data_IF_252384373481
#
_entry.id   IF_252384373481
#
_cell.length_a   1.000
_cell.length_b   1.000
_cell.length_c   1.000
_cell.angle_alpha   90.00
_cell.angle_beta   90.00
_cell.angle_gamma   90.00
#
_symmetry.space_group_name_H-M   'P 1'
#
loop_
_entity.id
_entity.type
_entity.pdbx_description
1 polymer ?
#
# COMPACT_ATOMS: atom_id res chain seq x y z
N UNK A 1 -8.22 24.19 1.84
CA UNK A 1 -7.70 22.72 1.27
C UNK A 1 -8.57 21.43 1.49
N UNK A 2 -9.19 20.99 0.56
CA UNK A 2 -10.69 20.07 0.69
C UNK A 2 -9.61 18.98 0.61
N UNK A 3 -10.32 17.75 1.34
CA UNK A 3 -9.43 16.61 1.99
C UNK A 3 -9.97 15.37 0.68
N UNK A 4 -9.44 15.68 -0.33
CA UNK A 4 -9.22 14.74 -1.49
C UNK A 4 -8.61 12.81 -1.08
N UNK A 5 -8.51 12.43 -0.68
CA UNK A 5 -8.06 11.40 0.03
C UNK A 5 -6.17 10.99 0.13
N UNK A 6 -6.11 9.89 0.05
CA UNK A 6 -4.47 9.88 0.49
C UNK A 6 -3.56 9.65 -0.67
N UNK A 7 -4.29 9.28 -1.78
CA UNK A 7 -3.35 9.37 -3.31
C UNK A 7 -3.18 10.96 -3.40
N UNK A 8 -4.06 12.19 -2.97
CA UNK A 8 -3.67 13.35 -2.90
C UNK A 8 -2.96 13.97 -1.91
N UNK A 9 -2.92 13.26 -0.58
CA UNK A 9 -1.80 13.66 0.25
C UNK A 9 -0.80 12.96 -0.18
N UNK A 10 -0.56 12.10 -0.60
CA UNK A 10 0.88 11.61 -0.79
C UNK A 10 1.57 12.48 -1.94
N UNK A 11 0.55 13.20 -3.28
CA UNK A 11 0.69 13.85 -4.19
C UNK A 11 0.89 15.16 -3.62
N UNK A 12 0.76 16.20 -2.73
CA UNK A 12 0.79 17.08 -2.09
C UNK A 12 2.37 17.23 -1.48
N UNK A 13 3.12 15.84 -1.19
CA UNK A 13 4.48 15.54 -0.66
C UNK A 13 5.37 15.49 -1.99
N UNK A 14 4.86 15.80 -3.21
CA UNK A 14 6.17 15.90 -4.31
C UNK A 14 7.00 16.62 -4.47
N UNK A 15 6.54 18.12 -4.03
CA UNK A 15 8.14 18.72 -3.94
C UNK A 15 8.79 18.80 -2.81
N UNK A 16 8.36 18.15 -1.60
CA UNK A 16 9.39 17.97 -0.51
C UNK A 16 10.62 16.56 -0.62
N UNK A 17 9.76 15.01 -1.48
CA UNK A 17 10.56 14.10 -1.47
C UNK A 17 10.94 14.67 -2.89
N UNK A 18 10.50 15.06 -3.74
CA UNK A 18 11.39 15.23 -5.67
C UNK A 18 11.22 13.91 -6.24
N UNK A 19 12.83 13.36 -6.61
CA UNK A 19 12.71 12.13 -7.59
C UNK A 19 13.85 10.98 -6.83
N UNK A 20 13.16 10.38 -5.32
CA UNK A 20 13.91 9.63 -4.71
C UNK A 20 12.55 9.02 -4.09
N UNK A 21 13.09 7.09 -4.20
CA UNK A 21 12.14 6.52 -3.34
C UNK A 21 11.96 7.11 -2.01
N UNK A 22 10.57 7.08 -1.26
CA UNK A 22 10.40 7.49 -0.16
C UNK A 22 9.37 6.12 0.81
N UNK A 23 9.42 6.76 1.58
CA UNK A 23 8.41 5.79 2.91
C UNK A 23 6.88 6.49 3.16
N UNK A 24 6.29 5.66 3.28
CA UNK A 24 4.73 6.33 3.39
C UNK A 24 4.09 5.17 4.75
N UNK A 25 4.31 6.19 5.94
CA UNK A 25 3.54 5.59 7.17
C UNK A 25 2.25 6.28 7.90
N UNK A 26 1.35 5.54 7.50
CA UNK A 26 0.12 5.49 8.04
C UNK A 26 -0.22 5.63 9.40
N UNK A 27 -0.78 6.92 10.10
CA UNK A 27 -0.13 7.24 11.84
C UNK A 27 -1.61 6.42 12.50
N UNK A 28 -2.54 6.07 12.10
CA UNK A 28 -3.28 5.02 12.62
C UNK A 28 -3.03 3.62 12.69
N UNK A 29 -1.61 3.52 11.90
CA UNK A 29 -1.37 2.02 11.87
C UNK A 29 -0.36 2.06 12.72
N UNK A 30 -0.60 1.45 13.88
CA UNK A 30 0.34 0.60 14.85
C UNK A 30 1.12 -0.41 14.97
N UNK A 31 2.46 -0.79 14.50
CA UNK A 31 2.84 -1.79 14.44
C UNK A 31 4.08 -2.32 15.50
N UNK A 32 3.21 -3.56 16.40
CA UNK A 32 4.36 -3.91 17.59
C UNK A 32 5.04 -5.04 17.30
N UNK A 33 6.74 -4.76 16.96
CA UNK A 33 7.43 -5.55 16.53
C UNK A 33 8.86 -5.77 17.05
N UNK A 34 9.45 -6.91 17.07
CA UNK A 34 10.86 -6.86 17.38
C UNK A 34 11.77 -6.10 16.70
N UNK A 35 11.78 -6.23 15.59
CA UNK A 35 12.76 -5.76 14.41
C UNK A 35 11.04 -4.62 13.43
N UNK A 36 11.63 -3.30 13.44
CA UNK A 36 11.26 -2.12 13.25
C UNK A 36 9.94 -2.92 12.08
N UNK A 37 8.93 -2.13 11.48
CA UNK A 37 8.35 -3.28 10.02
C UNK A 37 9.33 -1.68 9.16
N UNK A 38 8.84 -1.38 8.90
CA UNK A 38 9.90 -0.20 7.84
C UNK A 38 11.40 -0.56 8.04
N UNK A 39 12.30 -1.35 8.77
CA UNK A 39 13.40 -1.59 8.71
C UNK A 39 13.10 -3.22 8.04
N UNK A 40 12.50 -3.88 7.83
CA UNK A 40 11.82 -4.99 7.57
C UNK A 40 11.82 -4.99 5.75
N UNK A 41 10.96 -3.98 5.74
CA UNK A 41 10.89 -3.26 4.35
C UNK A 41 11.88 -2.97 3.57
N UNK A 42 12.80 -1.91 4.55
CA UNK A 42 13.94 -1.67 3.58
C UNK A 42 15.09 -2.66 3.12
N UNK A 43 14.99 -3.83 3.88
CA UNK A 43 15.83 -4.63 3.27
C UNK A 43 15.04 -5.09 1.94
N UNK A 44 13.83 -5.57 2.05
CA UNK A 44 13.12 -6.05 1.02
C UNK A 44 13.51 -5.26 -0.70
N UNK A 45 13.55 -3.83 0.00
CA UNK A 45 13.49 -3.10 -1.13
C UNK A 45 14.91 -2.85 -1.44
N UNK A 46 16.00 -3.05 -0.69
CA UNK A 46 17.47 -3.19 -1.19
C UNK A 46 17.51 -4.09 -1.81
N UNK A 47 16.92 -5.77 -1.75
CA UNK A 47 17.20 -6.88 -2.60
C UNK A 47 16.08 -5.88 -3.97
N UNK A 48 15.17 -5.65 -3.88
CA UNK A 48 14.63 -5.63 -5.42
C UNK A 48 14.47 -4.36 -5.92
N UNK A 49 15.12 -3.60 -5.29
CA UNK A 49 14.87 -1.64 -5.47
C UNK A 49 13.78 -1.19 -6.54
N UNK A 50 12.43 -1.13 -5.74
CA UNK A 50 11.30 -1.42 -6.48
C UNK A 50 10.09 -1.28 -4.94
N UNK A 51 8.94 -0.56 -5.45
CA UNK A 51 8.15 -0.68 -4.76
C UNK A 51 7.18 -1.38 -4.04
N UNK A 52 7.66 -1.20 -2.43
CA UNK A 52 7.22 -1.99 -1.49
C UNK A 52 6.11 -2.03 -0.56
N UNK A 53 5.39 -3.02 -0.93
CA UNK A 53 3.82 -2.51 0.13
C UNK A 53 3.47 -3.49 1.07
N UNK A 54 3.50 -3.03 2.47
CA UNK A 54 3.45 -3.92 3.26
C UNK A 54 2.16 -4.82 3.72
N UNK A 55 1.84 -5.57 4.07
CA UNK A 55 0.87 -6.76 4.11
C UNK A 55 0.84 -7.49 4.93
N UNK A 56 -0.76 -7.90 5.51
CA UNK A 56 -0.73 -9.13 6.14
C UNK A 56 -1.97 -9.65 5.55
N UNK A 57 -2.48 -11.24 5.97
CA UNK A 57 -3.57 -12.14 5.64
C UNK A 57 -4.75 -11.24 7.05
N UNK A 58 -5.62 -10.76 5.96
CA UNK A 58 -7.10 -10.32 7.26
C UNK A 58 -7.56 -11.64 6.97
N UNK A 59 -8.96 -11.76 8.07
CA UNK A 59 -9.93 -12.43 7.94
C UNK A 59 -10.59 -12.12 6.50
N UNK A 60 -11.70 -12.95 6.14
CA UNK A 60 -12.18 -12.80 4.58
C UNK A 60 -13.18 -11.41 5.25
N UNK A 61 -13.93 -11.89 6.21
CA UNK A 61 -15.09 -10.60 6.52
C UNK A 61 -14.73 -9.15 6.96
N UNK A 62 -13.02 -9.24 6.40
CA UNK A 62 -12.59 -7.83 6.69
C UNK A 62 -11.81 -7.53 5.47
N UNK A 63 -12.29 -8.03 4.36
CA UNK A 63 -11.21 -7.42 3.30
C UNK A 63 -12.03 -6.30 2.72
N UNK A 64 -13.26 -6.32 2.82
CA UNK A 64 -13.71 -4.91 2.57
C UNK A 64 -13.33 -3.52 3.11
N UNK A 65 -12.78 -3.87 3.99
CA UNK A 65 -12.10 -2.49 5.02
C UNK A 65 -10.56 -2.34 4.13
N UNK A 66 -10.13 -2.68 3.51
CA UNK A 66 -8.79 -2.83 3.20
C UNK A 66 -8.44 -2.63 1.28
N UNK A 67 -7.27 -1.97 0.59
CA UNK A 67 -6.91 -2.84 -0.40
C UNK A 67 -6.45 -3.62 -0.26
N UNK A 68 -6.59 -4.61 -1.35
CA UNK A 68 -6.67 -6.07 -1.08
C UNK A 68 -5.28 -6.44 -2.53
N UNK A 69 -4.39 -7.07 -2.38
CA UNK A 69 -3.44 -7.09 -3.36
C UNK A 69 -3.76 -8.32 -4.00
N UNK A 70 -4.18 -8.26 -5.57
CA UNK A 70 -3.79 -9.23 -6.53
C UNK A 70 -2.47 -9.58 -7.16
N UNK A 71 -2.49 -11.02 -6.92
CA UNK A 71 -0.55 -11.38 -7.42
C UNK A 71 -0.27 -12.63 -7.01
N UNK A 72 1.33 -12.52 -7.51
CA UNK A 72 1.82 -14.37 -7.40
C UNK A 72 2.22 -14.46 -6.48
N UNK A 73 2.51 -15.16 -5.49
CA UNK A 73 3.59 -15.50 -3.99
C UNK A 73 4.89 -16.09 -4.73
N UNK A 74 5.57 -15.26 -4.35
CA UNK A 74 7.18 -15.81 -4.56
C UNK A 74 8.12 -16.65 -3.57
N UNK A 75 7.78 -15.95 -2.43
CA UNK A 75 8.37 -16.95 -1.35
C UNK A 75 7.40 -16.80 0.31
N UNK A 76 6.96 -17.58 1.12
CA UNK A 76 6.48 -17.38 2.42
C UNK A 76 6.40 -15.65 2.87
N UNK A 77 6.96 -15.25 2.15
CA UNK A 77 6.57 -13.85 2.90
C UNK A 77 6.39 -12.70 1.94
N UNK A 78 7.17 -12.88 0.63
CA UNK A 78 7.06 -12.55 -0.75
C UNK A 78 5.76 -12.13 -1.77
N UNK A 79 5.25 -11.48 -2.21
CA UNK A 79 4.29 -11.92 -3.73
C UNK A 79 4.86 -10.24 -4.13
N UNK A 80 4.93 -11.47 -5.60
CA UNK A 80 4.43 -9.89 -6.82
C UNK A 80 2.92 -9.85 -6.69
N UNK A 81 3.11 -8.04 -6.94
CA UNK A 81 1.55 -7.47 -7.18
C UNK A 81 1.27 -6.86 -8.49
N UNK A 82 0.43 -7.60 -9.41
CA UNK A 82 -0.06 -7.38 -10.55
C UNK A 82 -1.26 -6.65 -10.95
N UNK A 83 -2.55 -6.62 -9.64
CA UNK A 83 -3.21 -6.18 -9.64
C UNK A 83 -3.88 -5.17 -8.01
N UNK A 84 -4.37 -4.49 -7.64
CA UNK A 84 -4.80 -4.16 -6.24
C UNK A 84 -6.27 -3.68 -6.53
N UNK A 85 -7.35 -4.16 -5.50
CA UNK A 85 -8.54 -3.79 -5.72
C UNK A 85 -9.13 -2.98 -4.33
N UNK A 86 -9.55 -1.64 -4.04
CA UNK A 86 -9.56 -0.77 -3.08
C UNK A 86 -11.46 -1.54 -2.55
N UNK A 87 -11.11 -1.91 -1.26
CA UNK A 87 -12.31 -2.09 -0.52
C UNK A 87 -13.48 -3.36 -1.57
N UNK A 88 -13.06 -4.45 -1.29
CA UNK A 88 -13.76 -5.28 -2.45
C UNK A 88 -15.13 -6.20 -1.47
N UNK A 89 -15.74 -6.34 -1.90
CA UNK A 89 -16.78 -6.92 -1.18
C UNK A 89 -16.09 -8.16 -1.23
N UNK A 90 -16.40 -9.21 -0.43
CA UNK A 90 -16.22 -10.37 0.03
C UNK A 90 -15.70 -11.58 -0.76
N UNK A 91 -16.91 -11.53 -2.22
CA UNK A 91 -16.95 -12.16 -3.18
C UNK A 91 -16.17 -11.85 -4.38
N UNK A 92 -15.97 -10.61 -4.37
CA UNK A 92 -14.79 -10.27 -5.77
C UNK A 92 -13.36 -9.80 -5.12
N UNK A 93 -13.00 -9.87 -3.80
CA UNK A 93 -11.67 -9.38 -3.34
C UNK A 93 -10.86 -10.80 -4.01
N UNK A 94 -9.66 -10.25 -4.53
CA UNK A 94 -8.94 -11.49 -5.44
C UNK A 94 -8.09 -12.49 -4.45
N UNK A 95 -7.80 -12.03 -3.11
CA UNK A 95 -7.12 -12.56 -1.86
C UNK A 95 -7.45 -12.12 -0.82
N UNK A 96 -7.00 -12.52 1.00
CA UNK A 96 -7.34 -12.02 1.64
C UNK A 96 -6.08 -10.97 2.27
N UNK A 97 -4.84 -10.71 1.02
CA UNK A 97 -3.95 -9.86 1.38
C UNK A 97 -4.44 -8.81 1.43
N UNK A 98 -3.96 -7.54 2.96
CA UNK A 98 -4.35 -7.03 3.20
C UNK A 98 -3.09 -5.77 3.43
N UNK A 99 -3.18 -4.70 2.45
CA UNK A 99 -2.19 -3.44 2.50
C UNK A 99 -2.74 -2.53 3.82
N UNK A 100 -1.58 -2.77 4.33
CA UNK A 100 -1.75 -2.22 5.89
C UNK A 100 -0.12 -0.80 6.07
N UNK A 101 -1.04 0.09 5.92
CA UNK A 101 -0.31 1.62 6.35
C UNK A 101 1.20 2.07 5.70
N UNK A 102 2.27 1.06 5.31
CA UNK A 102 3.25 1.18 5.30
C UNK A 102 3.65 1.00 3.88
N UNK A 103 4.50 1.80 3.45
CA UNK A 103 5.06 1.81 1.77
C UNK A 103 6.31 1.99 2.02
N UNK A 104 6.97 1.36 0.82
CA UNK A 104 8.01 1.92 0.23
C UNK A 104 7.88 2.33 -0.85
N UNK A 105 8.00 3.72 -2.22
CA UNK A 105 7.10 3.93 -2.93
C UNK A 105 8.30 4.67 -4.08
N UNK A 106 8.49 4.34 -5.32
CA UNK A 106 9.41 4.74 -6.37
C UNK A 106 8.61 6.07 -6.71
N UNK A 107 9.51 7.56 -6.87
CA UNK A 107 8.90 8.36 -7.09
C UNK A 107 8.21 8.65 -8.54
N UNK A 108 8.24 7.44 -9.37
CA UNK A 108 7.09 7.32 -10.58
C UNK A 108 5.62 7.27 -10.09
N UNK A 109 5.46 6.90 -9.02
CA UNK A 109 4.37 7.07 -8.17
C UNK A 109 3.24 8.50 -8.60
N UNK A 110 4.29 9.81 -7.87
CA UNK A 110 3.99 10.68 -8.80
C UNK A 110 3.25 11.52 -10.09
N UNK A 111 3.69 11.24 -10.53
CA UNK A 111 3.19 11.30 -12.14
C UNK A 111 1.99 10.60 -12.12
N UNK A 112 1.93 9.21 -12.07
CA UNK A 112 0.69 8.32 -11.97
C UNK A 112 -0.29 9.32 -11.15
N UNK A 113 -0.26 9.74 -10.09
CA UNK A 113 -1.06 10.61 -9.11
C UNK A 113 -1.89 11.75 -9.51
N UNK A 114 -1.04 12.60 -10.36
CA UNK A 114 -0.91 13.70 -11.34
C UNK A 114 -2.64 14.06 -12.15
N UNK A 115 -2.50 12.50 -12.22
CA UNK A 115 -3.70 12.14 -13.50
C UNK A 115 -4.51 10.78 -13.02
N UNK A 116 -4.27 10.39 -12.06
CA UNK A 116 -5.50 9.79 -10.94
C UNK A 116 -6.79 10.08 -10.68
N UNK A 117 -7.44 9.86 -11.16
CA UNK A 117 -9.05 10.60 -11.03
C UNK A 117 -9.63 9.84 -9.57
N UNK A 118 -10.71 10.79 -9.31
CA UNK A 118 -11.32 10.43 -7.55
C UNK A 118 -12.25 8.68 -8.16
N UNK A 119 -11.55 8.45 -7.15
CA UNK A 119 -12.76 6.73 -7.35
C UNK A 119 -13.46 6.65 -6.15
N UNK A 120 -13.63 5.71 -5.13
CA UNK A 120 -14.69 5.66 -4.15
C UNK A 120 -14.81 6.79 -3.24
N UNK A 121 -15.97 7.18 -3.08
CA UNK A 121 -16.57 8.45 -1.96
C UNK A 121 -15.62 9.99 -2.85
N UNK A 122 -15.32 9.34 -3.77
CA UNK A 122 -14.71 11.06 -4.50
C UNK A 122 -13.31 11.46 -4.33
N UNK A 123 -12.56 10.76 -3.58
CA UNK A 123 -11.07 10.88 -2.87
C UNK A 123 -10.04 9.99 -4.20
N UNK A 124 -8.92 10.64 -4.29
CA UNK A 124 -7.77 10.04 -5.20
C UNK A 124 -7.38 9.14 -4.24
N UNK A 125 -7.42 8.07 -4.46
CA UNK A 125 -7.21 6.45 -3.95
C UNK A 125 -5.70 6.75 -3.79
N UNK A 126 -4.60 6.26 -3.06
CA UNK A 126 -2.92 5.29 -3.62
C UNK A 126 -3.09 4.35 -4.14
N UNK A 127 -4.72 3.27 -3.84
CA UNK A 127 -4.69 2.15 -4.48
C UNK A 127 -4.81 2.04 -5.67
N UNK A 128 -5.24 3.06 -6.23
CA UNK A 128 -5.75 2.91 -7.81
C UNK A 128 -4.64 3.76 -8.44
N UNK A 129 -3.67 4.25 -7.79
CA UNK A 129 -2.54 4.96 -8.35
C UNK A 129 -1.42 3.93 -8.15
N UNK A 130 -1.22 2.97 -7.35
CA UNK A 130 -0.81 1.64 -7.31
C UNK A 130 -1.20 0.79 -8.15
N UNK A 131 -2.20 0.41 -8.78
CA UNK A 131 -2.63 -0.64 -9.95
C UNK A 131 -1.88 0.06 -11.30
N UNK A 132 -2.42 1.35 -11.14
CA UNK A 132 -1.48 2.14 -12.32
C UNK A 132 0.12 2.08 -12.63
N UNK A 133 0.69 2.28 -11.13
CA UNK A 133 2.08 2.17 -11.06
C UNK A 133 2.67 0.49 -11.48
N UNK A 134 1.88 -0.85 -11.05
CA UNK A 134 1.97 -1.98 -11.74
C UNK A 134 2.03 -2.04 -13.36
N UNK A 135 1.24 -0.95 -14.22
CA UNK A 135 1.44 -1.23 -15.87
C UNK A 135 3.02 -0.71 -15.91
N UNK A 136 3.60 0.06 -15.15
CA UNK A 136 5.11 0.69 -14.89
C UNK A 136 6.43 -0.07 -14.47
N UNK A 137 6.12 -0.64 -13.40
CA UNK A 137 7.10 -1.13 -12.60
C UNK A 137 6.79 -3.03 -12.26
N UNK A 138 7.36 -3.62 -11.88
CA UNK A 138 7.14 -4.44 -10.60
C UNK A 138 6.90 -4.05 -9.43
N UNK A 139 6.04 -4.41 -8.71
CA UNK A 139 5.43 -4.00 -7.31
C UNK A 139 6.09 -5.46 -6.48
N UNK A 140 6.30 -4.95 -5.10
CA UNK A 140 6.16 -6.48 -4.22
C UNK A 140 5.45 -6.22 -3.50
N UNK A 141 4.41 -7.11 -2.63
CA UNK A 141 4.42 -7.28 -1.10
C UNK A 141 4.76 -7.74 -0.16
N UNK A 142 5.03 -7.06 0.73
CA UNK A 142 5.93 -8.06 1.95
C UNK A 142 4.57 -8.37 3.50
N UNK A 143 4.51 -9.44 3.32
CA UNK A 143 4.37 -9.75 4.89
C UNK A 143 5.44 -9.73 5.76
N UNK A 144 5.18 -8.47 6.36
CA UNK A 144 6.08 -8.01 7.72
C UNK A 144 5.71 -8.66 8.76
N UNK A 145 6.61 -8.92 9.65
CA UNK A 145 6.45 -9.57 11.33
C UNK A 145 6.33 -8.22 12.07
N UNK A 146 5.31 -8.75 12.85
CA UNK A 146 4.77 -7.83 14.41
C UNK A 146 2.94 -7.78 14.16
N UNK A 147 2.71 -7.23 14.89
CA UNK A 147 1.48 -7.46 15.59
C UNK A 147 0.63 -5.97 15.05
N UNK A 148 0.24 -5.53 14.55
CA UNK A 148 -0.76 -4.57 13.42
C UNK A 148 -2.32 -3.96 14.41
N UNK A 149 -1.90 -2.80 15.23
CA UNK A 149 -2.88 -2.62 15.94
C UNK A 149 -3.49 -1.24 14.99
N UNK A 150 -4.47 -0.89 14.65
CA UNK A 150 -5.69 0.10 13.87
C UNK A 150 -6.12 0.76 15.11
N UNK A 151 -5.59 2.40 15.06
CA UNK A 151 -6.50 2.84 16.24
C UNK A 151 -7.13 3.65 15.40
N UNK A 152 -7.29 4.02 14.13
CA UNK A 152 -8.17 4.69 13.24
C UNK A 152 -9.63 4.51 13.65
N UNK A 153 -10.06 3.09 13.72
CA UNK A 153 -11.43 2.37 14.16
C UNK A 153 -11.86 2.47 15.28
N UNK A 154 -12.95 2.92 15.68
CA UNK A 154 -13.69 2.53 17.24
C UNK A 154 -14.27 1.42 17.24
N UNK A 155 -13.33 0.59 18.51
CA UNK A 155 -14.20 -0.75 18.77
C UNK A 155 -15.38 -0.86 18.24
#
# INVERSE_FOLDING_TARGET
>A
KDPLGLGHAIYCAKSFVGDEPFAVLLGDDIVDSEKPCLKQMLEVFEEYNSTILGVQPVEWENVHKYGIVSGEKINDRIYTVNDLVEKPDKDNAPTNIAILGRYIITPKIFKILENTKAGIEGEIQLTDGLKELCNTEEIYAYIFQGRRYDVGSKL
#
